data_IF_288758852875
#
_entry.id   IF_288758852875
#
_cell.length_a   1.000
_cell.length_b   1.000
_cell.length_c   1.000
_cell.angle_alpha   90.00
_cell.angle_beta   90.00
_cell.angle_gamma   90.00
#
_symmetry.space_group_name_H-M   'P 1'
#
loop_
_entity.id
_entity.type
_entity.pdbx_description
1 polymer ?
#
# COMPACT_ATOMS: atom_id res chain seq x y z
N UNK A 1 29.31 27.60 0.64
CA UNK A 1 28.89 25.94 0.19
C UNK A 1 29.16 24.99 1.55
N UNK A 2 30.21 25.58 2.86
CA UNK A 2 30.41 24.61 3.43
C UNK A 2 29.49 24.78 4.69
N UNK A 3 28.48 25.50 4.87
CA UNK A 3 28.17 25.59 5.99
C UNK A 3 26.45 24.60 5.56
N UNK A 4 26.11 24.53 3.94
CA UNK A 4 24.68 24.07 4.23
C UNK A 4 24.68 22.33 4.32
N UNK A 5 26.45 21.74 3.84
CA UNK A 5 26.30 20.26 4.24
C UNK A 5 25.95 19.65 5.64
N UNK A 6 27.17 20.73 6.50
CA UNK A 6 26.83 20.23 8.14
C UNK A 6 25.75 20.43 8.47
N UNK A 7 24.92 21.37 7.92
CA UNK A 7 23.85 21.12 8.59
C UNK A 7 22.55 20.06 8.52
N UNK A 8 22.72 19.58 7.59
CA UNK A 8 21.56 18.38 6.91
C UNK A 8 22.01 17.32 7.89
N UNK A 9 22.83 16.59 8.24
CA UNK A 9 23.08 15.60 9.50
C UNK A 9 22.67 15.69 10.81
N UNK A 10 22.90 17.30 11.11
CA UNK A 10 22.42 18.26 11.98
C UNK A 10 21.34 17.90 12.16
N UNK A 11 20.12 18.27 11.24
CA UNK A 11 18.85 18.08 10.68
C UNK A 11 18.54 16.66 11.26
N UNK A 12 18.96 16.08 10.53
CA UNK A 12 18.01 14.61 10.47
C UNK A 12 18.60 13.86 11.95
N UNK A 13 19.88 13.79 12.58
CA UNK A 13 19.72 13.39 14.26
C UNK A 13 18.37 14.15 14.72
N UNK A 14 18.03 15.63 14.57
CA UNK A 14 16.83 16.10 15.26
C UNK A 14 15.94 15.58 15.28
N UNK A 15 15.48 15.73 13.80
CA UNK A 15 14.44 15.15 13.92
C UNK A 15 14.24 13.69 13.73
N UNK A 16 15.44 13.09 13.49
CA UNK A 16 15.43 11.18 14.31
C UNK A 16 15.30 10.90 15.61
N UNK A 17 15.45 12.17 16.73
CA UNK A 17 15.59 12.44 18.24
C UNK A 17 13.97 12.62 18.61
N UNK A 18 13.60 13.35 17.56
CA UNK A 18 11.88 13.80 17.95
C UNK A 18 11.50 12.36 17.52
N UNK A 19 11.38 11.66 16.61
CA UNK A 19 10.89 10.62 16.59
C UNK A 19 10.87 9.15 17.27
N UNK A 20 12.01 9.39 17.84
CA UNK A 20 12.51 8.15 18.73
C UNK A 20 11.82 8.51 20.32
N UNK A 21 11.48 10.09 20.85
CA UNK A 21 10.59 10.74 21.97
C UNK A 21 9.43 10.31 21.98
N UNK A 22 8.72 9.78 20.42
CA UNK A 22 7.63 9.77 20.18
C UNK A 22 6.85 8.15 20.00
N UNK A 23 8.64 7.25 20.79
CA UNK A 23 8.64 5.87 21.01
C UNK A 23 8.84 5.33 19.56
N UNK A 24 8.84 5.58 18.35
CA UNK A 24 9.31 5.34 16.67
C UNK A 24 10.86 4.79 16.88
N UNK A 25 10.90 3.50 16.34
CA UNK A 25 12.45 2.99 16.62
C UNK A 25 13.28 3.92 15.27
N UNK A 26 14.22 4.37 15.36
CA UNK A 26 14.98 5.32 14.57
C UNK A 26 16.22 4.62 14.22
N UNK A 27 16.69 4.75 12.84
CA UNK A 27 18.39 4.93 12.62
C UNK A 27 18.75 5.51 11.19
N UNK A 28 20.13 5.85 11.44
CA UNK A 28 20.23 6.71 10.11
C UNK A 28 20.10 6.02 8.78
N UNK A 29 19.50 7.53 7.27
CA UNK A 29 19.60 7.11 6.49
C UNK A 29 20.68 8.20 5.66
N UNK A 30 21.77 7.38 4.44
CA UNK A 30 22.46 8.28 3.26
C UNK A 30 20.94 8.69 2.61
N UNK A 31 21.45 9.75 1.65
CA UNK A 31 20.32 10.40 0.33
C UNK A 31 20.07 9.44 -0.31
N UNK A 32 20.73 8.20 -0.73
CA UNK A 32 19.66 7.16 -1.06
C UNK A 32 19.04 6.45 -0.74
N UNK A 33 18.13 6.81 0.24
CA UNK A 33 17.49 5.97 1.33
C UNK A 33 18.00 4.41 1.96
N UNK A 34 19.08 4.46 2.03
CA UNK A 34 19.80 2.94 2.44
C UNK A 34 20.36 3.95 4.06
N UNK A 35 21.27 2.26 4.80
CA UNK A 35 21.36 2.42 5.82
C UNK A 35 22.85 3.02 5.58
N UNK A 36 22.62 4.38 6.44
CA UNK A 36 23.89 4.85 6.18
C UNK A 36 25.10 4.16 6.32
N UNK A 37 25.30 3.56 7.53
CA UNK A 37 25.96 2.38 8.18
C UNK A 37 26.77 1.53 7.41
N UNK A 38 27.64 1.33 7.08
CA UNK A 38 28.11 0.04 6.48
C UNK A 38 27.60 -1.80 7.32
N UNK A 39 27.32 -2.71 7.20
CA UNK A 39 27.37 -4.34 7.91
C UNK A 39 28.90 -3.93 8.62
N UNK A 40 28.90 -4.38 9.46
CA UNK A 40 30.31 -4.93 10.14
C UNK A 40 30.92 -6.21 9.63
N UNK A 41 29.80 -7.25 9.04
CA UNK A 41 29.88 -8.68 8.22
C UNK A 41 30.35 -8.53 6.80
N UNK A 42 30.69 -7.44 5.98
CA UNK A 42 30.62 -7.00 4.98
C UNK A 42 32.12 -8.27 4.68
N UNK A 43 31.91 -8.65 3.21
CA UNK A 43 32.77 -9.73 3.05
C UNK A 43 33.37 -10.76 3.44
N UNK A 44 32.84 -11.44 4.64
CA UNK A 44 32.54 -12.57 4.87
C UNK A 44 32.08 -13.61 4.01
N UNK A 45 32.41 -14.95 4.16
CA UNK A 45 32.09 -16.02 3.44
C UNK A 45 31.58 -17.23 4.27
N UNK A 46 30.28 -17.75 4.43
CA UNK A 46 29.37 -17.31 4.11
C UNK A 46 29.14 -16.10 4.67
N UNK A 47 27.95 -15.33 3.59
CA UNK A 47 27.30 -13.90 4.20
C UNK A 47 26.85 -13.91 6.06
N UNK A 48 27.21 -13.88 6.58
CA UNK A 48 25.87 -13.74 7.61
C UNK A 48 24.92 -13.05 7.95
N UNK A 49 24.10 -13.19 8.95
CA UNK A 49 23.13 -12.88 9.23
C UNK A 49 22.62 -12.72 10.12
N UNK A 50 23.20 -11.54 10.39
CA UNK A 50 22.99 -10.62 11.83
C UNK A 50 22.16 -9.73 11.58
N UNK A 51 21.55 -9.74 13.13
CA UNK A 51 20.41 -8.89 13.17
C UNK A 51 20.77 -7.54 14.75
N UNK A 52 22.44 -7.68 14.45
CA UNK A 52 22.45 -6.84 15.33
C UNK A 52 22.98 -7.79 17.19
N UNK A 53 22.96 -8.97 17.08
CA UNK A 53 23.35 -9.77 17.66
C UNK A 53 25.22 -9.59 18.16
N UNK A 54 25.88 -9.32 17.09
CA UNK A 54 27.41 -9.23 17.41
C UNK A 54 27.30 -7.58 18.65
N UNK A 55 27.12 -6.69 18.75
CA UNK A 55 27.13 -5.75 19.49
C UNK A 55 27.35 -4.65 18.66
N UNK A 56 27.91 -4.61 17.29
CA UNK A 56 28.46 -3.64 16.43
C UNK A 56 26.91 -2.94 15.95
N UNK A 57 27.24 -1.60 15.07
CA UNK A 57 25.94 -1.20 14.53
C UNK A 57 26.75 -1.28 13.04
N UNK A 58 25.42 -1.20 11.82
CA UNK A 58 25.15 -1.54 10.52
C UNK A 58 24.66 -2.48 10.11
N UNK A 59 23.44 -2.86 11.11
CA UNK A 59 22.68 -3.94 10.59
C UNK A 59 21.06 -2.97 10.34
N UNK A 60 21.48 -2.09 10.37
CA UNK A 60 20.25 -0.98 8.81
C UNK A 60 19.20 -0.98 10.43
N UNK A 61 17.66 -1.19 9.83
CA UNK A 61 16.77 -1.21 10.60
C UNK A 61 16.71 -2.18 11.72
N UNK A 62 17.63 -3.21 11.68
CA UNK A 62 17.53 -4.24 13.08
C UNK A 62 18.30 -3.32 14.21
N UNK A 63 19.11 -2.42 14.27
CA UNK A 63 19.65 -1.60 14.83
C UNK A 63 18.72 0.14 15.02
N UNK A 64 17.70 -0.37 14.52
CA UNK A 64 16.51 0.82 14.99
C UNK A 64 16.23 0.64 16.75
N UNK A 65 16.23 2.02 16.83
CA UNK A 65 16.13 2.59 18.63
C UNK A 65 15.44 3.69 18.78
N UNK A 66 14.92 3.26 19.93
CA UNK A 66 13.95 4.75 20.68
C UNK A 66 15.19 5.37 21.50
N UNK A 67 15.95 4.78 21.88
CA UNK A 67 17.21 5.31 23.21
C UNK A 67 17.71 6.16 22.47
N UNK A 68 17.63 7.40 22.86
CA UNK A 68 18.28 8.92 22.44
C UNK A 68 19.94 8.73 22.68
N UNK A 69 20.28 7.94 23.80
CA UNK A 69 21.67 7.84 23.48
C UNK A 69 22.47 7.38 22.23
N UNK A 70 21.83 5.92 21.90
CA UNK A 70 21.90 4.85 20.84
C UNK A 70 21.99 5.85 19.61
N UNK A 71 20.51 6.36 19.94
CA UNK A 71 20.38 7.88 18.67
C UNK A 71 21.36 8.53 18.18
N UNK A 72 21.96 9.11 18.99
CA UNK A 72 23.13 9.76 18.58
C UNK A 72 24.44 9.05 18.67
N UNK A 73 24.47 8.02 18.80
CA UNK A 73 25.62 7.11 18.89
C UNK A 73 25.55 6.75 17.13
N UNK A 74 24.26 6.25 16.61
CA UNK A 74 24.17 5.24 15.54
C UNK A 74 24.94 6.75 14.77
N UNK A 75 23.89 8.43 14.93
CA UNK A 75 24.20 9.22 13.72
C UNK A 75 25.94 9.80 14.05
N UNK A 76 26.10 9.62 15.04
CA UNK A 76 27.99 9.90 15.21
C UNK A 76 28.91 9.10 14.33
N UNK A 77 28.75 7.51 14.28
CA UNK A 77 28.91 7.08 13.34
C UNK A 77 28.81 7.33 12.08
N UNK A 78 27.67 7.54 11.20
CA UNK A 78 26.83 7.61 10.30
C UNK A 78 26.92 9.77 9.96
N UNK A 79 27.98 10.11 9.68
CA UNK A 79 28.46 11.81 9.54
C UNK A 79 27.50 12.09 8.13
N UNK A 80 27.62 11.06 7.61
CA UNK A 80 26.87 11.42 6.41
C UNK A 80 25.56 11.12 6.08
N UNK A 81 24.54 10.65 6.91
CA UNK A 81 23.40 10.66 7.06
C UNK A 81 22.74 11.75 7.11
N UNK A 82 21.78 12.11 6.02
CA UNK A 82 21.04 12.84 5.23
C UNK A 82 19.16 12.74 5.75
N UNK A 83 19.09 11.60 6.02
CA UNK A 83 17.78 11.11 6.70
C UNK A 83 17.95 10.43 7.91
N UNK A 84 16.53 9.69 8.13
CA UNK A 84 16.49 8.64 9.04
C UNK A 84 14.94 7.87 8.78
N UNK A 85 15.45 6.26 8.66
CA UNK A 85 14.32 5.43 8.60
C UNK A 85 13.66 5.28 9.83
N UNK A 86 12.77 4.67 10.31
CA UNK A 86 11.94 4.55 11.27
C UNK A 86 11.12 2.94 10.80
N UNK A 87 11.70 2.27 11.87
CA UNK A 87 12.00 0.54 11.67
C UNK A 87 10.01 0.17 12.07
N UNK A 88 9.50 -0.58 11.13
CA UNK A 88 8.23 -0.84 11.08
C UNK A 88 7.81 -1.98 11.82
N UNK A 89 6.38 -2.53 12.10
CA UNK A 89 5.59 -4.13 12.90
C UNK A 89 6.43 -4.31 14.07
N UNK A 90 7.31 -3.02 14.79
CA UNK A 90 7.71 -3.54 16.16
C UNK A 90 7.00 -2.71 16.88
N UNK A 91 6.91 -2.86 18.63
CA UNK A 91 6.00 -2.69 19.81
C UNK A 91 6.55 -1.06 19.54
N UNK A 92 6.33 -0.23 20.27
CA UNK A 92 4.91 -0.26 21.01
C UNK A 92 4.04 0.43 20.19
N UNK A 93 4.10 0.31 18.74
CA UNK A 93 3.31 1.04 17.88
C UNK A 93 2.90 0.08 16.79
N UNK A 94 3.81 -1.05 16.82
CA UNK A 94 4.07 -1.86 15.31
C UNK A 94 3.05 -1.17 13.95
N UNK A 95 4.00 0.06 13.56
CA UNK A 95 3.56 0.84 12.82
C UNK A 95 3.96 -0.25 11.29
N UNK A 96 2.77 0.07 10.31
CA UNK A 96 2.61 -0.26 8.88
C UNK A 96 2.25 0.67 8.19
N UNK A 97 3.29 1.27 7.49
CA UNK A 97 3.63 2.14 6.45
C UNK A 97 2.87 1.48 5.01
N UNK A 98 2.34 2.35 4.60
CA UNK A 98 1.47 2.30 3.56
C UNK A 98 2.67 3.15 2.27
N UNK A 99 3.21 2.78 1.52
CA UNK A 99 4.09 3.16 0.41
C UNK A 99 3.28 3.77 -0.71
N UNK A 100 2.79 4.83 -1.21
CA UNK A 100 2.44 4.83 -2.21
C UNK A 100 3.32 5.72 -3.21
N UNK A 101 3.94 4.82 -4.34
CA UNK A 101 4.90 5.72 -5.63
C UNK A 101 3.86 6.63 -6.26
N UNK A 102 4.22 7.36 -6.87
CA UNK A 102 3.55 7.61 -8.15
C UNK A 102 5.02 7.87 -9.13
N UNK A 103 4.69 6.74 -10.12
CA UNK A 103 5.69 7.08 -11.04
C UNK A 103 4.59 7.00 -12.67
N UNK A 104 5.40 8.50 -13.10
CA UNK A 104 4.55 8.65 -14.32
C UNK A 104 5.05 8.11 -15.42
N UNK A 105 6.11 7.37 -15.47
CA UNK A 105 6.65 6.31 -16.50
C UNK A 105 5.80 4.88 -16.91
N UNK A 106 5.02 4.51 -15.69
CA UNK A 106 4.44 3.33 -15.64
C UNK A 106 2.57 3.77 -15.54
N UNK A 107 2.19 4.67 -15.73
CA UNK A 107 1.13 5.26 -15.17
C UNK A 107 0.32 4.73 -14.19
N UNK A 108 0.97 4.35 -12.86
CA UNK A 108 0.30 4.26 -12.09
C UNK A 108 0.05 4.96 -11.15
N UNK A 109 -1.47 5.42 -11.00
CA UNK A 109 -1.95 5.98 -9.54
C UNK A 109 -1.87 5.33 -8.08
N UNK A 110 -1.05 4.68 -7.82
CA UNK A 110 -1.29 4.22 -6.66
C UNK A 110 -2.26 4.39 -5.52
N UNK A 111 -2.37 5.58 -5.35
CA UNK A 111 -3.58 6.56 -4.95
C UNK A 111 -4.49 6.18 -5.01
N UNK A 112 -5.11 5.99 -6.52
CA UNK A 112 -5.94 5.84 -7.01
C UNK A 112 -6.35 4.24 -6.99
N UNK A 113 -5.23 3.29 -7.20
CA UNK A 113 -5.47 1.56 -6.80
C UNK A 113 -6.08 1.75 -5.60
N UNK A 114 -5.14 2.06 -4.57
CA UNK A 114 -5.75 2.10 -3.03
C UNK A 114 -7.01 2.55 -2.73
N UNK A 115 -7.43 3.32 -3.47
CA UNK A 115 -8.99 3.97 -3.69
C UNK A 115 -9.81 2.73 -4.08
N UNK A 116 -9.33 2.43 -5.50
CA UNK A 116 -10.09 1.04 -6.42
C UNK A 116 -10.24 -0.34 -4.94
N UNK A 117 -9.21 -0.64 -4.30
CA UNK A 117 -8.69 -1.84 -3.22
C UNK A 117 -9.89 -1.24 -2.30
N UNK A 118 -10.00 0.00 -1.64
CA UNK A 118 -10.85 0.83 -0.69
C UNK A 118 -13.00 0.61 -0.56
N UNK A 119 -12.62 0.24 -2.11
CA UNK A 119 -13.78 0.64 -2.88
C UNK A 119 -14.35 -1.26 -2.81
N UNK A 120 -13.41 -2.19 -3.43
CA UNK A 120 -13.36 -3.37 -3.70
C UNK A 120 -13.62 -4.21 -2.11
N UNK A 121 -13.16 -4.02 -0.97
CA UNK A 121 -13.04 -4.98 -0.02
C UNK A 121 -13.55 -3.76 1.00
N UNK A 122 -14.24 -2.63 0.88
CA UNK A 122 -15.38 -2.06 1.72
C UNK A 122 -14.32 -1.67 3.14
N UNK A 123 -13.33 -0.73 2.97
CA UNK A 123 -12.57 -0.28 4.04
C UNK A 123 -12.33 1.05 3.33
N UNK A 124 -12.41 2.28 4.26
CA UNK A 124 -11.80 3.62 4.20
C UNK A 124 -10.58 3.84 4.64
N UNK A 125 -9.45 4.65 4.56
CA UNK A 125 -8.42 4.59 5.07
C UNK A 125 -8.66 5.85 6.21
N UNK A 126 -8.73 5.84 7.68
CA UNK A 126 -8.86 7.07 8.99
C UNK A 126 -7.89 7.76 8.02
N UNK A 127 -8.34 9.14 8.86
CA UNK A 127 -7.42 9.97 9.09
C UNK A 127 -5.89 10.08 9.85
N UNK A 128 -4.79 9.85 8.80
CA UNK A 128 -3.75 9.26 9.99
C UNK A 128 -2.22 10.37 9.45
N UNK A 129 -1.29 10.00 10.57
CA UNK A 129 0.04 10.42 10.18
C UNK A 129 0.46 10.37 8.16
N UNK A 130 0.44 11.28 7.73
CA UNK A 130 0.94 11.32 6.31
C UNK A 130 2.00 11.89 6.22
N UNK A 131 3.13 11.29 5.18
CA UNK A 131 4.35 11.88 4.83
C UNK A 131 4.24 11.98 3.57
N UNK A 132 4.65 13.16 2.37
CA UNK A 132 4.89 13.62 1.13
C UNK A 132 6.30 13.01 0.95
N UNK A 133 6.26 11.91 0.23
CA UNK A 133 7.46 11.76 -0.45
C UNK A 133 8.11 13.10 -1.85
N UNK A 134 9.40 12.83 -1.81
CA UNK A 134 9.75 14.22 -2.71
C UNK A 134 9.89 14.07 -4.15
N UNK A 135 9.51 12.92 -4.73
CA UNK A 135 8.94 11.85 -5.91
C UNK A 135 6.97 12.62 -6.02
N UNK A 136 6.48 12.66 -5.19
CA UNK A 136 5.04 13.16 -5.20
C UNK A 136 4.36 12.11 -4.70
N UNK A 137 4.80 10.62 -4.25
CA UNK A 137 4.50 9.75 -3.62
C UNK A 137 3.88 10.25 -2.29
N UNK A 138 3.50 9.26 -1.61
CA UNK A 138 2.89 9.48 0.34
C UNK A 138 2.90 7.93 0.65
N UNK A 139 3.38 8.00 2.33
CA UNK A 139 3.21 7.03 3.14
C UNK A 139 2.08 7.54 4.32
N UNK A 140 1.41 6.67 4.02
CA UNK A 140 0.58 6.60 4.80
C UNK A 140 0.65 5.51 6.38
N UNK A 141 0.65 5.91 7.36
CA UNK A 141 1.57 5.21 9.04
C UNK A 141 0.13 4.75 8.72
N UNK A 142 0.11 3.80 9.89
CA UNK A 142 -1.38 2.88 10.55
C UNK A 142 -0.58 2.01 11.99
N UNK A 143 -1.05 1.80 12.39
CA UNK A 143 -1.12 0.49 13.97
C UNK A 143 -2.01 0.02 13.21
N UNK A 144 -0.89 -1.68 13.36
CA UNK A 144 -1.38 -2.98 13.63
C UNK A 144 -1.76 -3.43 14.98
N UNK A 145 -2.53 -4.55 15.06
CA UNK A 145 -3.33 -4.98 16.32
C UNK A 145 -1.61 -6.10 16.94
N UNK A 146 -1.77 -6.17 18.31
CA UNK A 146 -0.43 -6.37 19.10
C UNK A 146 -0.41 -8.20 18.72
N UNK A 147 -0.90 -8.95 18.13
CA UNK A 147 -0.97 -10.10 17.98
C UNK A 147 -0.65 -10.40 16.53
N UNK A 148 -0.85 -9.76 15.32
CA UNK A 148 -0.89 -9.87 14.07
C UNK A 148 0.66 -9.45 13.40
N UNK A 149 1.15 -9.80 13.01
CA UNK A 149 2.89 -9.72 12.55
C UNK A 149 2.22 -9.26 11.07
N UNK A 150 2.52 -8.06 10.37
CA UNK A 150 2.67 -7.85 9.22
C UNK A 150 3.67 -7.38 8.28
N UNK A 151 3.73 -8.59 7.18
CA UNK A 151 4.92 -8.72 6.46
C UNK A 151 5.48 -7.67 5.90
N UNK A 152 6.86 -7.14 5.42
CA UNK A 152 6.99 -6.51 4.52
C UNK A 152 6.55 -6.84 3.02
N UNK A 153 6.02 -6.05 2.24
CA UNK A 153 5.73 -6.26 0.75
C UNK A 153 5.81 -5.33 -0.10
N UNK A 154 6.19 -5.70 -1.20
CA UNK A 154 6.44 -4.16 -2.55
C UNK A 154 5.22 -5.09 -3.84
N UNK A 155 4.52 -3.88 -3.89
CA UNK A 155 3.61 -3.93 -4.96
C UNK A 155 2.47 -5.33 -5.26
N UNK A 156 2.66 -5.43 -4.16
CA UNK A 156 1.37 -7.46 -3.52
C UNK A 156 -0.03 -6.95 -3.61
N UNK A 157 -0.25 -5.57 -3.35
CA UNK A 157 -2.11 -4.94 -3.34
C UNK A 157 -2.23 -4.63 -4.86
N UNK A 158 -1.00 -4.22 -5.33
CA UNK A 158 -1.08 -3.22 -6.45
C UNK A 158 0.44 -2.63 -7.11
N UNK A 159 0.30 -2.53 -8.33
CA UNK A 159 1.88 -1.64 -8.71
C UNK A 159 1.98 -0.36 -8.66
N UNK A 160 2.80 0.26 -7.21
CA UNK A 160 3.23 1.25 -6.69
C UNK A 160 2.47 1.42 -5.54
N UNK A 161 2.02 0.47 -4.89
CA UNK A 161 1.53 0.04 -3.19
C UNK A 161 2.30 -0.57 -2.71
N UNK A 162 3.35 -0.26 -1.79
CA UNK A 162 3.94 -1.01 -1.29
C UNK A 162 3.89 -1.09 0.59
N UNK A 163 4.17 -2.47 1.30
CA UNK A 163 3.64 -2.23 2.51
C UNK A 163 4.76 -2.29 3.47
N UNK A 164 4.94 -1.37 4.27
CA UNK A 164 6.40 -1.23 5.42
C UNK A 164 5.83 -1.97 6.62
N UNK A 165 6.17 -3.16 6.23
CA UNK A 165 5.50 -3.94 7.61
C UNK A 165 6.96 -4.58 8.73
N UNK A 166 7.08 -5.17 9.21
CA UNK A 166 7.69 -6.30 10.01
C UNK A 166 9.01 -6.37 8.96
N UNK A 167 10.05 -6.09 9.85
CA UNK A 167 11.66 -5.96 9.25
C UNK A 167 11.92 -4.69 7.97
N UNK A 168 10.71 -4.15 7.82
CA UNK A 168 10.71 -2.90 6.48
C UNK A 168 10.78 -1.18 7.33
N UNK A 169 11.47 -0.42 6.84
CA UNK A 169 10.92 0.62 7.63
C UNK A 169 10.69 1.71 6.35
N UNK A 170 9.88 3.11 6.94
CA UNK A 170 9.56 4.04 6.26
C UNK A 170 10.57 5.21 6.25
N UNK A 171 10.88 6.08 5.16
CA UNK A 171 11.81 6.93 5.26
C UNK A 171 11.11 8.66 6.63
N UNK A 172 11.36 9.09 7.14
CA UNK A 172 10.64 10.19 8.47
C UNK A 172 11.12 11.12 7.50
N UNK A 173 10.11 12.02 7.83
CA UNK A 173 9.83 13.48 7.91
C UNK A 173 11.21 14.14 8.35
N UNK A 174 11.21 15.26 7.35
CA UNK A 174 12.54 16.30 7.14
C UNK A 174 13.80 15.45 6.48
N UNK A 175 13.62 14.07 6.45
CA UNK A 175 14.82 13.38 5.83
C UNK A 175 15.02 13.92 4.49
N UNK A 176 16.38 14.03 3.87
CA UNK A 176 16.93 14.82 2.74
C UNK A 176 17.11 13.73 1.47
N UNK A 177 16.93 13.65 0.64
CA UNK A 177 17.56 12.92 -0.67
C UNK A 177 17.59 13.64 -1.95
N UNK A 178 18.81 12.93 -3.05
CA UNK A 178 18.49 13.75 -4.28
C UNK A 178 17.46 14.08 -4.72
N UNK A 179 16.44 14.20 -4.83
CA UNK A 179 14.83 14.11 -5.03
C UNK A 179 14.58 14.94 -4.36
N UNK A 180 15.16 15.47 -3.48
CA UNK A 180 14.30 16.82 -2.09
C UNK A 180 13.98 15.82 -0.60
N UNK A 181 13.06 16.77 0.15
CA UNK A 181 12.76 16.43 1.01
C UNK A 181 11.71 16.00 1.43
N UNK A 182 11.72 14.89 2.64
CA UNK A 182 10.12 14.42 2.78
C UNK A 182 9.46 15.37 3.72
N UNK A 183 7.98 15.48 3.96
CA UNK A 183 7.61 16.32 4.77
C UNK A 183 6.07 15.83 5.22
N UNK A 184 5.56 15.99 6.27
CA UNK A 184 4.66 16.05 6.82
C UNK A 184 3.65 16.89 5.86
N UNK A 185 2.86 15.59 5.39
CA UNK A 185 1.62 16.56 4.79
C UNK A 185 0.80 17.70 5.66
N UNK A 186 0.77 18.82 5.07
CA UNK A 186 -0.18 20.16 5.81
C UNK A 186 -1.55 19.39 6.85
N UNK A 187 -1.56 20.12 8.11
CA UNK A 187 -2.40 19.39 8.77
C UNK A 187 -2.44 17.81 9.40
N UNK A 188 -1.64 17.07 9.64
CA UNK A 188 -1.19 15.72 9.64
C UNK A 188 -0.35 15.48 10.67
N UNK A 189 0.45 16.56 11.50
CA UNK A 189 1.52 16.54 12.14
C UNK A 189 1.06 15.94 13.52
N UNK A 190 -0.15 16.74 13.89
CA UNK A 190 -0.91 16.45 15.17
C UNK A 190 -1.67 15.09 15.56
N UNK A 191 -1.51 14.13 14.31
CA UNK A 191 -2.01 13.21 14.31
C UNK A 191 -1.59 12.02 15.23
N UNK A 192 -1.62 11.04 15.63
CA UNK A 192 -1.27 9.53 15.72
C UNK A 192 -1.48 8.55 14.47
N UNK A 193 -0.32 7.64 14.37
CA UNK A 193 -0.99 6.38 13.57
C UNK A 193 -2.27 5.87 13.81
N UNK A 194 -3.35 6.00 12.77
CA UNK A 194 -4.53 5.15 12.98
C UNK A 194 -4.37 3.45 12.84
N UNK A 195 -5.32 3.22 13.42
CA UNK A 195 -5.79 1.60 13.68
C UNK A 195 -5.60 1.23 12.24
N UNK A 196 -4.89 0.23 11.65
CA UNK A 196 -4.71 -0.56 10.45
C UNK A 196 -6.21 -0.72 10.15
N UNK A 197 -7.66 -0.59 9.20
CA UNK A 197 -8.82 -1.20 8.95
C UNK A 197 -8.52 -2.44 8.96
N UNK A 198 -9.53 -3.32 9.46
CA UNK A 198 -9.97 -4.61 9.99
C UNK A 198 -9.57 -5.38 8.09
N UNK A 199 -10.34 -4.89 7.33
CA UNK A 199 -10.19 -5.27 6.31
C UNK A 199 -9.11 -5.17 5.06
N UNK A 200 -8.31 -3.71 5.49
CA UNK A 200 -6.98 -3.73 5.05
C UNK A 200 -6.22 -4.74 5.59
N UNK A 201 -5.84 -4.93 6.75
CA UNK A 201 -5.23 -5.85 7.81
C UNK A 201 -5.59 -6.81 7.07
N UNK A 202 -6.64 -7.78 6.86
CA UNK A 202 -6.99 -9.21 5.93
C UNK A 202 -6.49 -9.35 4.91
N UNK A 203 -6.06 -8.46 4.46
CA UNK A 203 -5.35 -8.04 3.05
C UNK A 203 -3.87 -8.16 2.78
N UNK A 204 -3.38 -7.68 4.04
CA UNK A 204 -2.08 -7.53 4.29
C UNK A 204 -1.24 -8.92 5.14
N UNK A 205 -2.09 -9.58 5.48
CA UNK A 205 -1.75 -11.02 6.18
C UNK A 205 -2.11 -12.20 5.38
N UNK A 206 -1.47 -13.51 5.66
CA UNK A 206 -2.14 -14.39 5.08
C UNK A 206 -2.81 -15.06 5.86
N UNK A 207 -3.67 -15.86 5.14
CA UNK A 207 -5.45 -16.25 5.62
C UNK A 207 -4.79 -16.95 6.79
N UNK A 208 -5.65 -16.99 7.98
CA UNK A 208 -5.25 -17.69 9.44
C UNK A 208 -5.33 -19.36 8.34
N UNK A 209 -3.85 -19.88 9.14
CA UNK A 209 -4.21 -21.65 8.78
C UNK A 209 -3.40 -22.25 7.49
N UNK A 210 -2.66 -20.79 6.87
CA UNK A 210 -1.21 -21.82 6.21
C UNK A 210 -0.30 -21.62 7.10
N UNK A 211 -0.49 -22.88 7.91
CA UNK A 211 1.08 -23.23 8.65
C UNK A 211 1.81 -23.77 7.33
N UNK A 212 3.09 -23.49 6.94
CA UNK A 212 3.60 -24.04 5.98
C UNK A 212 3.88 -25.30 5.78
N UNK A 213 3.14 -25.90 4.67
CA UNK A 213 3.37 -27.64 4.87
C UNK A 213 5.05 -27.86 4.19
N UNK A 214 5.87 -28.38 4.59
CA UNK A 214 7.14 -29.15 4.29
C UNK A 214 6.66 -29.88 3.03
N UNK A 215 7.30 -29.45 2.31
CA UNK A 215 7.49 -29.87 0.78
C UNK A 215 7.38 -31.56 0.48
N UNK A 216 6.68 -32.21 -0.08
CA UNK A 216 6.68 -33.46 -1.08
C UNK A 216 6.47 -33.11 -2.48
N UNK A 217 7.39 -33.71 -2.72
CA UNK A 217 7.38 -33.64 -4.67
C UNK A 217 6.38 -34.83 -5.33
N UNK A 218 6.71 -34.66 -6.79
CA UNK A 218 6.32 -35.37 -7.47
C UNK A 218 4.23 -35.11 -8.35
N UNK A 219 4.43 -34.88 -9.54
CA UNK A 219 4.73 -35.55 -10.66
C UNK A 219 3.49 -35.36 -11.90
N UNK A 220 4.01 -35.79 -12.99
CA UNK A 220 3.63 -35.09 -14.62
C UNK A 220 2.43 -36.33 -14.21
N UNK A 221 1.34 -35.67 -14.98
CA UNK A 221 0.53 -37.13 -15.68
C UNK A 221 -0.69 -36.16 -16.28
N UNK A 222 -1.47 -36.37 -17.72
CA UNK A 222 -2.43 -35.79 -18.40
C UNK A 222 -3.62 -36.46 -18.27
N UNK A 223 -4.52 -36.30 -18.32
CA UNK A 223 -6.02 -36.66 -19.35
C UNK A 223 -7.18 -35.68 -19.95
N UNK A 224 -7.45 -35.96 -21.15
CA UNK A 224 -8.47 -35.22 -22.21
C UNK A 224 -9.67 -35.65 -22.32
N UNK A 225 -10.75 -34.75 -22.28
CA UNK A 225 -12.27 -34.71 -23.11
C UNK A 225 -12.80 -35.74 -23.07
N UNK A 226 -14.24 -35.42 -22.94
CA UNK A 226 -14.64 -34.91 -24.61
C UNK A 226 -15.91 -33.85 -24.35
N UNK A 227 -16.35 -32.98 -25.52
CA UNK A 227 -16.75 -32.22 -25.67
C UNK A 227 -18.57 -32.81 -25.70
N UNK A 228 -19.70 -31.28 -25.86
CA UNK A 228 -20.58 -31.30 -26.40
C UNK A 228 -21.55 -30.61 -25.64
N UNK A 229 -22.48 -29.99 -26.76
CA UNK A 229 -23.42 -29.29 -26.06
C UNK A 229 -24.30 -27.72 -26.65
N UNK A 230 -24.12 -27.88 -28.05
CA UNK A 230 -25.08 -26.27 -28.74
C UNK A 230 -26.58 -26.06 -28.11
N UNK A 231 -26.73 -24.70 -27.66
CA UNK A 231 -28.25 -24.79 -27.69
C UNK A 231 -28.65 -23.08 -28.05
N UNK A 232 -29.23 -22.36 -29.11
CA UNK A 232 -29.32 -21.36 -29.55
C UNK A 232 -30.53 -20.85 -28.62
N UNK A 233 -30.69 -19.34 -28.88
CA UNK A 233 -31.78 -18.46 -28.89
C UNK A 233 -31.25 -16.68 -28.25
N UNK A 234 -31.48 -15.82 -29.51
CA UNK A 234 -31.75 -14.15 -28.85
C UNK A 234 -32.52 -13.77 -28.10
N UNK A 235 -32.56 -13.85 -26.49
CA UNK A 235 -33.57 -12.63 -25.74
C UNK A 235 -32.73 -12.41 -24.45
N UNK A 236 -32.51 -11.20 -24.00
CA UNK A 236 -33.30 -9.97 -24.38
C UNK A 236 -32.51 -8.76 -23.64
N UNK A 237 -32.29 -7.60 -24.04
CA UNK A 237 -31.84 -6.30 -23.02
C UNK A 237 -32.71 -6.10 -21.79
N UNK A 238 -34.18 -7.08 -21.59
CA UNK A 238 -34.84 -7.01 -20.60
C UNK A 238 -34.86 -7.49 -19.79
N UNK A 239 -33.89 -8.95 -19.73
CA UNK A 239 -33.25 -9.77 -18.93
C UNK A 239 -31.47 -9.40 -17.96
N UNK A 240 -31.39 -8.26 -18.34
CA UNK A 240 -29.44 -7.78 -18.25
C UNK A 240 -30.71 -6.95 -17.26
N UNK A 241 -31.63 -5.77 -17.05
CA UNK A 241 -32.35 -4.87 -16.73
C UNK A 241 -32.73 -5.11 -15.79
N UNK A 242 -33.23 -6.54 -15.57
CA UNK A 242 -34.22 -7.07 -14.41
C UNK A 242 -32.83 -8.08 -13.57
N UNK A 243 -31.82 -8.34 -13.76
CA UNK A 243 -30.90 -9.40 -13.31
C UNK A 243 -29.59 -7.88 -12.58
N UNK A 244 -29.93 -6.93 -13.03
CA UNK A 244 -29.18 -5.66 -12.51
C UNK A 244 -29.67 -4.70 -11.35
N UNK A 245 -31.44 -4.70 -11.17
CA UNK A 245 -32.29 -3.76 -10.49
C UNK A 245 -31.51 -3.53 -8.94
N UNK A 246 -31.33 -4.90 -8.52
CA UNK A 246 -30.61 -4.49 -7.20
C UNK A 246 -29.17 -3.82 -6.90
N UNK A 247 -28.30 -3.49 -8.55
CA UNK A 247 -27.15 -2.79 -7.95
C UNK A 247 -27.89 -1.67 -8.19
N UNK A 248 -28.75 -1.41 -9.03
CA UNK A 248 -29.38 0.22 -9.03
C UNK A 248 -30.07 0.25 -7.76
N UNK A 249 -30.74 -0.21 -6.79
CA UNK A 249 -31.23 -0.09 -5.57
C UNK A 249 -30.30 0.12 -4.88
N UNK A 250 -29.02 -0.76 -4.46
CA UNK A 250 -28.14 -0.43 -3.81
C UNK A 250 -27.33 1.35 -4.23
N UNK A 251 -27.13 1.57 -5.74
CA UNK A 251 -26.61 2.97 -5.44
C UNK A 251 -27.77 3.97 -5.05
N UNK A 252 -28.98 3.68 -5.04
CA UNK A 252 -30.14 4.69 -4.87
C UNK A 252 -29.73 4.77 -3.16
N UNK A 253 -29.77 4.06 -2.46
CA UNK A 253 -29.57 3.80 -0.84
C UNK A 253 -28.37 4.33 -0.65
N UNK A 254 -27.57 4.82 -1.55
CA UNK A 254 -26.22 5.88 -0.85
C UNK A 254 -26.54 6.70 -0.32
N UNK A 255 -25.85 7.40 0.64
CA UNK A 255 -25.65 8.44 1.73
C UNK A 255 -24.68 9.42 1.16
N UNK A 256 -24.39 11.00 1.81
CA UNK A 256 -23.25 11.32 1.58
C UNK A 256 -22.06 10.88 2.03
N UNK A 257 -20.96 10.93 0.97
CA UNK A 257 -19.70 10.24 1.63
C UNK A 257 -19.68 8.53 1.02
N UNK A 258 -20.53 7.91 0.41
CA UNK A 258 -21.01 6.48 0.10
C UNK A 258 -21.22 6.41 -1.34
N UNK A 259 -21.77 7.95 -1.74
CA UNK A 259 -22.05 7.67 -3.22
C UNK A 259 -21.19 7.39 -4.39
N UNK A 260 -20.21 7.74 -4.99
CA UNK A 260 -19.18 7.19 -5.60
C UNK A 260 -19.11 6.07 -4.79
N UNK A 261 -18.33 5.41 -4.01
CA UNK A 261 -18.52 4.19 -3.78
C UNK A 261 -19.23 3.40 -3.73
N UNK A 262 -20.64 3.19 -3.57
CA UNK A 262 -21.30 2.14 -3.59
C UNK A 262 -21.85 2.24 -5.06
N UNK A 263 -21.57 3.89 -6.15
CA UNK A 263 -21.89 3.27 -7.72
C UNK A 263 -20.79 2.70 -8.19
N UNK A 264 -19.32 2.70 -7.91
CA UNK A 264 -18.68 1.93 -8.40
C UNK A 264 -18.05 0.73 -7.86
N UNK A 265 -18.74 0.32 -6.65
CA UNK A 265 -18.99 -1.28 -6.83
C UNK A 265 -20.01 -2.01 -7.25
N UNK A 266 -21.41 -1.75 -7.45
CA UNK A 266 -22.46 -1.87 -8.49
C UNK A 266 -21.70 -2.18 -9.52
N UNK A 267 -21.40 -1.18 -10.52
CA UNK A 267 -20.97 -1.28 -11.66
C UNK A 267 -19.85 -2.17 -12.01
N UNK A 268 -18.62 -2.68 -10.76
CA UNK A 268 -17.99 -3.55 -10.86
C UNK A 268 -18.53 -4.44 -10.56
N UNK A 269 -19.69 -4.78 -9.98
CA UNK A 269 -20.43 -6.14 -10.22
C UNK A 269 -21.43 -6.51 -11.19
N UNK A 270 -21.73 -5.37 -12.09
CA UNK A 270 -22.78 -5.71 -12.84
C UNK A 270 -21.66 -6.08 -14.35
N UNK A 271 -20.12 -5.45 -14.46
CA UNK A 271 -19.39 -6.17 -15.36
C UNK A 271 -18.55 -7.22 -15.07
N UNK A 272 -18.52 -7.52 -14.20
CA UNK A 272 -18.20 -8.87 -13.76
C UNK A 272 -18.91 -10.12 -14.61
N UNK A 273 -20.47 -9.87 -14.06
CA UNK A 273 -21.68 -10.12 -14.37
C UNK A 273 -22.15 -10.21 -15.83
N UNK A 274 -21.33 -8.99 -16.37
CA UNK A 274 -21.08 -9.20 -18.08
C UNK A 274 -22.44 -8.47 -18.47
N UNK A 275 -23.02 -7.79 -17.91
CA UNK A 275 -24.00 -6.65 -18.11
C UNK A 275 -23.70 -5.57 -17.65
N UNK A 276 -22.68 -4.80 -17.24
CA UNK A 276 -22.59 -3.60 -17.39
C UNK A 276 -22.71 -2.48 -17.92
N UNK A 277 -22.30 -2.87 -19.25
CA UNK A 277 -22.53 -1.84 -20.66
C UNK A 277 -23.91 -1.55 -20.33
N UNK A 278 -25.09 -2.42 -20.19
CA UNK A 278 -26.03 -2.95 -19.99
C UNK A 278 -27.00 -1.82 -19.26
N UNK A 279 -26.41 -1.79 -17.98
CA UNK A 279 -26.67 -0.99 -16.29
C UNK A 279 -26.15 0.44 -16.51
N UNK A 280 -25.23 0.69 -16.97
CA UNK A 280 -24.02 2.05 -17.00
C UNK A 280 -25.02 3.34 -17.48
N UNK A 281 -26.23 3.25 -17.80
CA UNK A 281 -26.82 4.89 -18.28
C UNK A 281 -28.23 4.25 -16.27
N UNK A 282 -28.62 3.27 -16.02
CA UNK A 282 -29.34 3.11 -14.77
C UNK A 282 -28.74 3.67 -13.67
N UNK A 283 -26.97 3.04 -13.55
CA UNK A 283 -25.91 3.29 -12.80
C UNK A 283 -26.38 4.28 -12.89
N UNK A 284 -25.41 5.34 -13.65
CA UNK A 284 -25.35 6.81 -14.00
C UNK A 284 -26.84 7.64 -13.26
N UNK A 285 -27.78 7.70 -13.55
CA UNK A 285 -29.13 8.17 -13.14
C UNK A 285 -29.12 7.77 -11.99
N UNK A 286 -29.04 6.57 -11.40
CA UNK A 286 -29.40 6.55 -9.92
C UNK A 286 -27.75 7.44 -8.89
N UNK A 287 -26.99 7.24 -9.69
CA UNK A 287 -26.08 8.18 -8.48
C UNK A 287 -26.15 9.61 -8.81
N UNK A 288 -26.46 10.11 -9.84
CA UNK A 288 -26.99 11.52 -9.97
C UNK A 288 -28.19 11.85 -9.09
N UNK A 289 -29.16 11.10 -9.09
CA UNK A 289 -29.91 11.03 -7.82
C UNK A 289 -29.75 11.32 -6.47
N UNK A 290 -28.80 10.64 -6.12
CA UNK A 290 -28.24 10.77 -4.84
C UNK A 290 -27.15 11.97 -4.60
N UNK A 291 -27.01 12.60 -5.47
CA UNK A 291 -26.24 13.66 -5.45
C UNK A 291 -24.90 13.63 -5.76
N UNK A 292 -24.32 12.95 -6.69
CA UNK A 292 -22.86 12.28 -7.56
C UNK A 292 -23.20 13.25 -8.70
N UNK A 293 -22.31 14.11 -9.21
CA UNK A 293 -21.78 14.96 -9.91
C UNK A 293 -21.90 13.29 -11.27
N UNK A 294 -22.56 14.29 -12.75
CA UNK A 294 -23.28 12.92 -13.73
C UNK A 294 -21.43 12.98 -14.25
N UNK A 295 -20.73 13.75 -14.65
CA UNK A 295 -19.38 13.27 -14.83
C UNK A 295 -18.71 12.39 -14.06
N UNK A 296 -18.52 12.59 -13.07
CA UNK A 296 -17.94 12.02 -11.79
C UNK A 296 -18.46 10.32 -11.79
N UNK A 297 -19.91 10.01 -11.99
CA UNK A 297 -20.23 9.30 -11.62
C UNK A 297 -20.10 8.56 -13.17
N UNK A 298 -20.18 8.93 -14.32
CA UNK A 298 -19.69 7.72 -15.86
C UNK A 298 -17.81 7.41 -15.92
N UNK A 299 -16.92 8.20 -15.12
CA UNK A 299 -16.06 8.30 -14.80
C UNK A 299 -15.93 7.31 -14.32
N UNK A 300 -16.68 7.03 -12.80
CA UNK A 300 -16.17 5.62 -12.05
C UNK A 300 -16.85 4.55 -13.23
N UNK A 301 -17.76 4.57 -13.38
CA UNK A 301 -18.47 3.27 -14.48
C UNK A 301 -17.60 3.09 -15.04
N UNK A 302 -16.89 4.18 -15.80
CA UNK A 302 -15.74 3.75 -16.98
C UNK A 302 -14.52 3.14 -16.35
N UNK A 303 -13.72 3.24 -15.07
CA UNK A 303 -12.75 2.56 -14.16
C UNK A 303 -13.34 1.69 -13.80
N UNK A 304 -14.83 1.08 -13.47
CA UNK A 304 -14.88 0.08 -13.25
C UNK A 304 -14.85 -1.21 -14.39
N UNK A 305 -15.28 -0.90 -15.50
CA UNK A 305 -15.22 -1.56 -17.35
C UNK A 305 -14.03 -1.65 -17.28
N UNK A 306 -12.75 -0.92 -17.26
CA UNK A 306 -11.43 -1.11 -17.54
C UNK A 306 -10.73 -2.28 -16.78
N UNK A 307 -11.19 -2.32 -15.03
CA UNK A 307 -10.93 -3.00 -14.50
C UNK A 307 -11.11 -4.54 -14.91
N UNK A 308 -12.22 -4.86 -15.01
CA UNK A 308 -12.68 -6.17 -15.08
C UNK A 308 -12.21 -6.86 -16.42
N UNK A 309 -12.67 -5.81 -17.62
CA UNK A 309 -11.64 -6.14 -18.76
C UNK A 309 -10.29 -6.43 -18.78
N UNK A 310 -9.33 -5.73 -18.38
CA UNK A 310 -7.68 -6.27 -17.95
C UNK A 310 -8.10 -7.56 -17.14
N UNK A 311 -8.71 -7.95 -16.62
CA UNK A 311 -8.57 -9.51 -15.71
C UNK A 311 -9.00 -10.70 -17.09
N UNK A 312 -9.29 -10.32 -18.23
CA UNK A 312 -9.94 -11.20 -19.17
C UNK A 312 -8.39 -11.27 -20.35
N UNK A 313 -8.25 -10.62 -20.27
CA UNK A 313 -7.04 -10.26 -21.52
C UNK A 313 -5.73 -11.49 -21.44
N UNK A 314 -5.43 -12.05 -20.34
CA UNK A 314 -4.19 -12.80 -20.16
C UNK A 314 -4.45 -14.27 -20.73
N UNK A 315 -5.20 -14.96 -21.46
CA UNK A 315 -5.34 -16.42 -22.11
C UNK A 315 -5.88 -15.68 -23.32
N UNK A 316 -5.06 -16.36 -24.37
CA UNK A 316 -5.08 -16.71 -25.51
C UNK A 316 -4.05 -15.24 -26.62
N UNK A 317 -2.45 -15.95 -26.45
CA UNK A 317 -1.80 -14.89 -27.69
C UNK A 317 -0.20 -15.47 -27.30
N UNK A 318 -0.75 -16.76 -28.27
CA UNK A 318 0.75 -17.39 -28.56
C UNK A 318 0.38 -18.37 -30.15
N UNK A 319 0.44 -17.64 -31.17
CA UNK A 319 -0.12 -18.21 -32.26
C UNK A 319 1.08 -17.76 -32.89
#
# INVERSE_FOLDING_TARGET
>A
MATIDRQTPTLALAHALAAAGRGLPVFPLSATKLPALRSPHRGEQPPAHCRGECGLPGHGVHDATTDPSAVRALFAAAPRATGYGIACGRAPHRLVGIDLDVDPAYGSDAAGALRQLALQHLFTIPPTVTVLTPSGGRHLWLTGPADTTVPNSAGRLAPGIDIRGSGGYLVGPGSVTAHGRYRLAPGTAHLTPAPCPRALLRLLTPPPGRTARPGTGSASGPVSGPATGSGSGPGAPASAARRGEGLVQFVLAAHEGQRNTRLFWAACRAYEHGFGDALADALTAAAVRTGLPEHEARAAIASAARLTTGRGGKADGAG
#
